data_IF_609619513030
#
_entry.id   IF_609619513030
#
_cell.length_a   1.000
_cell.length_b   1.000
_cell.length_c   1.000
_cell.angle_alpha   90.00
_cell.angle_beta   90.00
_cell.angle_gamma   90.00
#
_symmetry.space_group_name_H-M   'P 1'
#
loop_
_entity.id
_entity.type
_entity.pdbx_description
1 polymer ?
#
# COMPACT_ATOMS: atom_id res chain seq x y z
N UNK A 1 -21.53 -7.77 -12.50
CA UNK A 1 -20.63 -7.16 -11.41
C UNK A 1 -19.11 -7.96 -11.43
N UNK A 2 -18.30 -7.24 -11.40
CA UNK A 2 -17.14 -7.53 -12.14
C UNK A 2 -16.12 -8.17 -10.78
N UNK A 3 -15.37 -8.82 -10.85
CA UNK A 3 -14.22 -9.28 -9.82
C UNK A 3 -12.71 -8.21 -10.34
N UNK A 4 -12.09 -7.87 -9.63
CA UNK A 4 -10.76 -7.43 -9.40
C UNK A 4 -10.34 -7.68 -7.99
N UNK A 5 -8.48 -7.05 -8.13
CA UNK A 5 -7.79 -6.81 -6.69
C UNK A 5 -8.22 -5.40 -6.48
N UNK A 6 -7.82 -5.11 -5.19
CA UNK A 6 -7.23 -3.65 -4.70
C UNK A 6 -6.10 -3.62 -4.15
N UNK A 7 -5.20 -2.89 -4.42
CA UNK A 7 -4.22 -2.58 -3.16
C UNK A 7 -4.55 -1.21 -2.69
N UNK A 8 -4.53 -1.12 -1.58
CA UNK A 8 -3.90 0.12 -0.69
C UNK A 8 -3.00 0.58 0.26
N UNK A 9 -2.16 1.56 0.15
CA UNK A 9 -0.99 1.98 1.05
C UNK A 9 -1.26 3.20 1.81
N UNK A 10 -1.78 3.68 3.14
CA UNK A 10 -2.96 4.58 3.49
C UNK A 10 -2.07 5.08 5.08
N UNK A 11 -1.67 6.24 4.84
CA UNK A 11 -1.64 6.88 6.20
C UNK A 11 -2.52 7.53 7.35
N UNK A 12 -2.75 6.82 8.21
CA UNK A 12 -3.21 7.20 9.53
C UNK A 12 -2.40 8.22 10.38
N UNK A 13 -2.62 9.78 9.78
CA UNK A 13 -2.58 10.85 10.85
C UNK A 13 -3.89 11.44 10.21
N UNK A 14 -4.56 11.66 11.42
CA UNK A 14 -5.92 12.58 12.23
C UNK A 14 -6.89 13.10 11.37
N UNK A 15 -6.95 12.21 9.89
CA UNK A 15 -8.08 13.00 8.92
C UNK A 15 -8.63 12.18 7.86
N UNK A 16 -7.97 10.88 7.55
CA UNK A 16 -8.64 9.79 7.37
C UNK A 16 -8.55 9.96 5.04
N UNK A 17 -6.95 10.62 4.83
CA UNK A 17 -6.59 10.38 3.73
C UNK A 17 -6.15 9.03 2.88
N UNK A 18 -6.53 8.62 1.46
CA UNK A 18 -5.96 7.79 1.24
C UNK A 18 -4.50 8.03 0.08
N UNK A 19 -3.31 7.47 0.54
CA UNK A 19 -2.20 7.46 -0.56
C UNK A 19 -1.99 7.14 -1.25
N UNK A 20 -2.16 6.12 -1.60
CA UNK A 20 -1.98 5.08 -2.63
C UNK A 20 -3.05 4.02 -2.74
N UNK A 21 -3.86 3.90 -3.88
CA UNK A 21 -5.15 2.93 -4.65
C UNK A 21 -4.85 2.49 -5.49
N UNK A 22 -4.78 1.18 -5.78
CA UNK A 22 -4.39 0.54 -7.30
C UNK A 22 -5.57 -0.21 -6.92
N UNK A 23 -6.44 -0.29 -8.22
CA UNK A 23 -7.45 -1.57 -8.66
C UNK A 23 -7.35 -1.60 -9.97
N UNK A 24 -7.24 -3.12 -9.99
CA UNK A 24 -7.21 -3.73 -11.40
C UNK A 24 -7.22 -5.27 -11.51
N UNK A 25 -7.61 -5.71 -12.52
CA UNK A 25 -8.27 -6.97 -12.80
C UNK A 25 -6.88 -7.88 -13.24
N UNK A 26 -5.63 -7.41 -13.00
CA UNK A 26 -4.26 -8.14 -13.46
C UNK A 26 -3.76 -7.92 -11.84
N UNK A 27 -3.15 -9.36 -10.87
CA UNK A 27 -2.30 -9.54 -10.20
C UNK A 27 -1.12 -8.97 -10.22
N UNK A 28 -0.41 -9.11 -11.03
CA UNK A 28 0.78 -8.62 -11.21
C UNK A 28 1.07 -6.77 -11.39
N UNK A 29 0.24 -6.61 -11.79
CA UNK A 29 -0.11 -4.71 -12.21
C UNK A 29 -0.37 -4.71 -10.08
N UNK A 30 -1.04 -5.31 -9.76
CA UNK A 30 -0.69 -4.82 -7.94
C UNK A 30 0.38 -5.33 -7.06
N UNK A 31 0.90 -6.12 -7.79
CA UNK A 31 2.23 -6.60 -7.56
C UNK A 31 3.13 -5.64 -7.84
N UNK A 32 2.88 -4.68 -9.12
CA UNK A 32 4.28 -3.77 -9.05
C UNK A 32 3.81 -2.54 -8.61
N UNK A 33 2.37 -2.23 -8.64
CA UNK A 33 1.77 -1.42 -7.69
C UNK A 33 2.33 -1.11 -6.02
N UNK A 34 2.20 -2.26 -5.32
CA UNK A 34 2.90 -2.87 -3.80
C UNK A 34 4.18 -2.39 -3.73
N UNK A 35 5.18 -2.92 -4.84
CA UNK A 35 6.32 -2.88 -4.93
C UNK A 35 6.72 -1.37 -5.23
N UNK A 36 5.95 -0.53 -6.02
CA UNK A 36 6.46 0.71 -5.97
C UNK A 36 6.23 1.71 -5.11
N UNK A 37 4.57 1.57 -4.30
CA UNK A 37 4.94 2.64 -3.29
C UNK A 37 5.46 2.48 -2.21
N UNK A 38 6.05 0.97 -1.88
CA UNK A 38 7.57 0.62 -0.86
C UNK A 38 8.36 1.42 -1.24
N UNK A 39 9.00 1.63 -2.50
CA UNK A 39 10.32 2.22 -2.96
C UNK A 39 10.32 3.59 -3.13
N UNK A 40 8.94 4.09 -2.84
CA UNK A 40 8.71 5.33 -2.62
C UNK A 40 8.92 6.13 -1.15
N UNK A 41 8.98 4.95 -0.22
CA UNK A 41 9.37 4.88 1.22
C UNK A 41 8.46 5.65 2.19
N UNK A 42 7.27 5.46 1.25
CA UNK A 42 5.66 6.38 2.59
C UNK A 42 5.13 5.89 3.63
N UNK A 43 5.83 4.31 3.21
CA UNK A 43 4.65 3.00 4.11
C UNK A 43 6.13 3.11 5.46
N UNK A 44 7.85 3.73 5.42
CA UNK A 44 8.65 3.82 6.20
C UNK A 44 8.15 4.49 7.78
N UNK A 45 7.04 5.54 7.41
CA UNK A 45 7.13 6.44 8.47
C UNK A 45 6.06 6.78 9.64
N UNK A 46 4.92 5.80 9.25
CA UNK A 46 3.74 5.38 9.70
C UNK A 46 2.90 4.11 9.71
N UNK A 47 2.27 3.99 10.54
CA UNK A 47 0.96 2.77 11.19
C UNK A 47 0.53 2.51 9.85
N UNK A 48 0.81 2.03 8.35
CA UNK A 48 -0.19 2.41 7.04
C UNK A 48 -1.12 1.31 7.00
N UNK A 49 -1.90 1.22 7.35
CA UNK A 49 -2.85 0.32 5.96
C UNK A 49 -1.94 -0.24 4.77
N UNK A 50 -1.62 -1.36 4.84
CA UNK A 50 -0.50 -1.62 3.84
C UNK A 50 -0.65 -3.01 3.33
N UNK A 51 -2.44 -3.27 2.69
CA UNK A 51 -3.24 -4.69 2.20
C UNK A 51 -3.22 -4.65 0.93
N UNK A 52 -3.75 -5.79 0.44
CA UNK A 52 -4.65 -6.03 -1.05
C UNK A 52 -5.38 -6.79 -0.31
N UNK A 53 -6.91 -6.42 -1.11
CA UNK A 53 -8.11 -7.24 -1.01
C UNK A 53 -8.47 -7.73 -2.38
N UNK A 54 -9.21 -8.63 -2.52
CA UNK A 54 -9.73 -9.54 -3.40
C UNK A 54 -11.09 -9.39 -3.26
N UNK A 55 -11.87 -9.02 -4.50
CA UNK A 55 -13.18 -8.69 -4.74
C UNK A 55 -14.00 -9.71 -5.78
N UNK A 56 -14.97 -10.69 -5.56
CA UNK A 56 -15.45 -11.38 -5.97
C UNK A 56 -16.54 -11.32 -6.97
N UNK A 57 -17.08 -10.71 -7.73
CA UNK A 57 -18.34 -9.92 -8.14
C UNK A 57 -18.68 -9.35 -6.99
N UNK A 58 -18.26 -8.50 -7.07
CA UNK A 58 -18.14 -7.00 -6.47
C UNK A 58 -18.18 -6.77 -4.69
N UNK A 59 -18.14 -8.18 -4.57
CA UNK A 59 -18.33 -8.61 -2.70
C UNK A 59 -16.59 -9.13 -2.21
N UNK A 60 -16.13 -8.30 -1.35
CA UNK A 60 -15.45 -8.70 -0.98
C UNK A 60 -15.02 -10.09 -0.32
N UNK A 61 -13.97 -10.35 -0.94
CA UNK A 61 -13.85 -12.15 -0.78
C UNK A 61 -12.81 -12.44 -0.01
N UNK A 62 -11.78 -11.32 0.22
CA UNK A 62 -10.29 -11.59 0.63
C UNK A 62 -9.63 -9.73 0.84
N UNK A 63 -9.33 -10.10 2.23
CA UNK A 63 -8.30 -9.23 3.07
C UNK A 63 -7.58 -9.50 3.56
N UNK A 64 -5.89 -9.33 3.06
CA UNK A 64 -4.83 -9.40 3.79
C UNK A 64 -3.85 -8.31 4.20
N UNK A 65 -2.95 -8.58 4.99
CA UNK A 65 -2.18 -7.63 5.29
C UNK A 65 -0.86 -7.48 4.69
N UNK A 66 -0.07 -6.97 4.09
CA UNK A 66 1.40 -7.23 3.51
C UNK A 66 2.50 -7.24 4.28
N UNK A 67 2.28 -6.70 5.35
CA UNK A 67 3.24 -6.69 6.33
C UNK A 67 4.43 -7.78 6.76
N UNK A 68 3.57 -8.85 7.18
CA UNK A 68 4.04 -10.44 7.44
C UNK A 68 4.46 -10.83 6.25
N UNK A 69 4.86 -10.38 4.96
CA UNK A 69 5.13 -11.00 3.84
C UNK A 69 6.05 -10.01 3.08
N UNK A 70 6.29 -8.78 3.45
CA UNK A 70 7.79 -8.18 2.86
C UNK A 70 8.66 -7.87 3.93
N UNK A 71 9.79 -8.17 2.95
CA UNK A 71 11.29 -7.70 3.48
C UNK A 71 11.66 -6.37 2.74
N UNK A 72 12.54 -5.61 2.89
CA UNK A 72 13.10 -4.74 2.66
C UNK A 72 14.50 -4.86 2.80
N UNK A 73 15.46 -4.64 2.21
CA UNK A 73 17.02 -5.04 2.58
C UNK A 73 17.87 -3.77 1.69
N UNK A 74 18.17 -3.29 2.37
CA UNK A 74 19.15 -2.09 1.84
C UNK A 74 21.11 -2.13 1.75
N UNK A 75 21.39 -1.90 0.94
CA UNK A 75 22.71 -2.32 0.98
C UNK A 75 23.93 -1.54 2.39
N UNK A 76 24.42 -2.88 2.99
CA UNK A 76 24.98 -2.12 3.95
C UNK A 76 24.10 -2.46 5.62
N UNK A 77 23.08 -3.65 5.44
CA UNK A 77 22.06 -3.36 6.71
C UNK A 77 21.78 -5.08 6.47
N UNK A 78 21.46 -5.39 7.43
CA UNK A 78 20.72 -6.89 7.54
C UNK A 78 19.21 -6.61 7.16
N UNK A 79 18.59 -7.45 6.31
CA UNK A 79 17.10 -7.70 6.45
C UNK A 79 16.10 -6.71 6.73
N UNK A 80 14.96 -6.25 6.91
CA UNK A 80 14.18 -5.37 7.31
C UNK A 80 13.02 -6.33 7.28
N UNK A 81 12.38 -6.85 8.03
CA UNK A 81 11.15 -7.72 7.99
C UNK A 81 9.66 -6.65 9.00
N UNK A 82 8.67 -7.42 8.72
CA UNK A 82 7.48 -6.53 9.33
C UNK A 82 6.69 -7.94 10.05
N UNK A 83 6.30 -6.96 11.17
CA UNK A 83 5.02 -8.40 12.27
C UNK A 83 3.93 -7.38 11.48
N UNK A 84 2.92 -8.42 11.99
CA UNK A 84 1.27 -8.20 11.66
C UNK A 84 1.34 -6.72 12.59
N UNK A 85 0.29 -5.60 11.83
CA UNK A 85 0.41 -4.30 12.13
C UNK A 85 2.01 -3.30 11.90
N UNK A 86 3.06 -3.96 11.22
CA UNK A 86 3.74 -2.96 10.46
C UNK A 86 4.98 -2.63 11.46
N UNK A 87 5.16 -3.33 12.31
CA UNK A 87 6.43 -3.02 13.49
C UNK A 87 7.50 -4.21 13.07
N UNK A 88 8.32 -3.12 12.67
CA UNK A 88 9.51 -3.21 11.87
C UNK A 88 10.73 -4.33 12.77
N UNK A 89 11.45 -5.32 11.96
CA UNK A 89 12.24 -5.61 13.15
C UNK A 89 13.38 -6.28 11.84
N UNK A 90 14.98 -6.18 13.04
CA UNK A 90 16.10 -6.68 11.73
C UNK A 90 16.81 -5.07 11.63
N UNK A 91 17.43 -5.02 10.39
CA UNK A 91 17.92 -3.90 10.04
C UNK A 91 19.34 -3.25 9.86
N UNK A 92 19.76 -4.01 10.79
CA UNK A 92 21.34 -3.66 11.63
C UNK A 92 22.30 -3.68 10.90
N UNK A 93 22.70 -2.55 11.14
CA UNK A 93 24.41 -2.21 10.30
C UNK A 93 25.12 -3.93 10.26
N UNK A 94 25.81 -3.81 9.05
CA UNK A 94 26.44 -4.55 9.00
C UNK A 94 28.39 -4.22 9.46
N UNK A 95 29.13 -4.69 9.87
CA UNK A 95 30.31 -4.35 10.32
C UNK A 95 31.43 -3.86 9.07
N UNK A 96 31.44 -2.30 9.30
CA UNK A 96 32.06 -1.15 8.07
C UNK A 96 31.37 -0.76 7.26
N UNK A 97 29.87 -0.74 7.61
CA UNK A 97 28.48 -0.15 6.78
C UNK A 97 28.95 1.45 7.20
N UNK A 98 28.31 2.57 6.41
CA UNK A 98 28.03 3.64 6.94
C UNK A 98 27.36 3.61 7.76
N UNK A 99 26.31 2.61 8.27
CA UNK A 99 25.46 2.56 9.31
C UNK A 99 25.90 2.51 10.95
N UNK A 100 27.02 1.78 10.98
CA UNK A 100 27.80 1.15 11.87
C UNK A 100 28.03 2.72 13.27
N UNK A 101 28.56 3.39 12.76
CA UNK A 101 28.40 4.43 13.51
C UNK A 101 27.35 5.39 14.18
N UNK A 102 26.06 5.25 13.31
CA UNK A 102 25.09 5.92 13.77
C UNK A 102 24.54 4.98 14.47
N UNK A 103 24.37 3.84 14.23
CA UNK A 103 23.28 2.74 15.02
C UNK A 103 24.68 2.66 16.67
N UNK A 104 25.83 3.04 17.03
CA UNK A 104 26.24 3.01 18.01
C UNK A 104 25.95 4.27 18.96
N UNK A 105 25.33 5.18 18.66
CA UNK A 105 24.51 6.56 18.88
C UNK A 105 23.14 5.90 19.77
N UNK A 106 23.03 4.76 19.40
CA UNK A 106 21.48 4.10 20.45
C UNK A 106 21.53 3.28 21.51
N UNK A 107 21.04 2.88 22.16
CA UNK A 107 21.42 2.24 23.35
C UNK A 107 20.39 0.75 22.82
N UNK A 108 19.53 0.93 22.10
CA UNK A 108 18.72 0.37 21.46
C UNK A 108 18.59 -0.19 20.04
N UNK A 109 18.78 -1.47 19.37
CA UNK A 109 18.73 -1.10 17.92
C UNK A 109 17.24 -1.00 17.42
N UNK A 110 16.31 -1.55 18.22
CA UNK A 110 15.00 -1.55 17.66
C UNK A 110 14.74 0.29 17.57
N UNK A 111 15.12 1.14 18.15
CA UNK A 111 15.33 2.57 18.80
C UNK A 111 15.65 3.57 17.37
N UNK A 112 16.78 2.60 16.73
CA UNK A 112 17.42 2.93 15.56
C UNK A 112 16.87 2.58 13.99
N UNK A 113 16.27 1.48 14.43
CA UNK A 113 15.66 0.79 13.23
C UNK A 113 14.35 1.89 13.07
N UNK A 114 14.11 2.04 14.27
CA UNK A 114 12.62 3.08 13.86
C UNK A 114 13.20 5.01 13.43
N UNK A 115 14.51 5.17 13.63
CA UNK A 115 15.19 6.83 13.77
C UNK A 115 15.14 6.40 12.03
N UNK A 116 16.03 5.39 11.36
CA UNK A 116 16.28 4.92 10.01
C UNK A 116 15.46 5.01 9.12
N UNK A 117 14.77 4.03 9.69
CA UNK A 117 13.19 4.13 8.86
C UNK A 117 12.59 5.60 8.53
N UNK A 118 12.64 6.25 9.59
CA UNK A 118 11.43 7.49 9.28
C UNK A 118 12.50 8.80 8.67
N UNK A 119 13.72 8.93 8.89
CA UNK A 119 14.97 9.92 8.36
C UNK A 119 15.01 9.47 7.45
N UNK A 120 15.93 8.82 7.53
CA UNK A 120 17.15 8.22 6.22
C UNK A 120 16.62 7.21 5.06
N UNK A 121 15.85 6.74 5.43
CA UNK A 121 14.87 5.58 4.28
C UNK A 121 14.69 6.71 3.30
N UNK A 122 14.24 7.68 3.17
CA UNK A 122 13.50 8.54 2.33
C UNK A 122 14.44 8.96 1.46
N UNK A 123 16.08 9.48 2.16
CA UNK A 123 16.71 9.93 1.24
C UNK A 123 17.14 9.03 0.22
N UNK A 124 17.89 7.42 0.90
CA UNK A 124 18.20 6.62 -0.14
C UNK A 124 17.12 6.01 -0.81
N UNK A 125 15.59 5.99 -1.19
CA UNK A 125 14.77 5.80 -1.86
C UNK A 125 14.66 6.85 -3.14
N UNK A 126 15.00 7.96 -2.73
CA UNK A 126 15.31 9.66 -3.02
C UNK A 126 16.29 9.48 -4.35
N UNK A 127 17.30 9.20 -3.51
CA UNK A 127 19.19 9.59 -3.95
C UNK A 127 19.41 8.18 -4.52
N UNK A 128 19.56 7.04 -4.01
CA UNK A 128 20.10 5.78 -4.08
C UNK A 128 19.14 4.54 -4.54
N UNK A 129 17.87 4.49 -5.34
CA UNK A 129 17.43 3.87 -4.80
C UNK A 129 17.55 2.60 -5.42
N UNK A 130 18.19 2.04 -5.73
CA UNK A 130 19.29 0.88 -6.66
C UNK A 130 19.85 -0.11 -5.08
N UNK A 131 20.14 0.63 -4.09
CA UNK A 131 20.38 -0.02 -3.11
C UNK A 131 19.52 -0.49 -1.84
N UNK A 132 17.98 -0.54 -2.38
CA UNK A 132 16.74 -0.90 -1.98
C UNK A 132 16.37 -2.24 -2.69
N UNK A 133 16.07 -3.14 -2.08
CA UNK A 133 15.67 -4.52 -2.98
C UNK A 133 14.30 -4.67 -1.45
N UNK A 134 13.06 -4.46 -2.74
CA UNK A 134 11.60 -5.17 -2.27
C UNK A 134 11.62 -6.63 -2.80
N UNK A 135 10.93 -7.36 -1.66
CA UNK A 135 10.24 -8.15 -2.23
C UNK A 135 9.01 -8.80 -1.15
N UNK A 136 8.36 -9.08 -1.66
CA UNK A 136 6.80 -9.62 -0.64
C UNK A 136 6.57 -11.10 -1.46
N UNK A 137 6.29 -11.88 -0.29
CA UNK A 137 6.03 -13.60 -0.46
C UNK A 137 4.78 -13.52 -0.82
N UNK A 138 4.28 -13.18 -2.12
CA UNK A 138 2.98 -13.54 -3.10
C UNK A 138 2.25 -14.85 -2.73
N UNK A 139 3.24 -15.80 -2.91
CA UNK A 139 3.08 -17.31 -2.70
C UNK A 139 2.37 -17.67 -1.50
N UNK A 140 2.81 -16.67 -0.55
CA UNK A 140 2.28 -16.91 0.91
C UNK A 140 0.71 -16.79 1.27
N UNK A 141 0.70 -15.33 0.48
CA UNK A 141 -0.34 -14.71 0.76
C UNK A 141 -1.71 -15.55 0.17
N UNK A 142 -1.72 -16.66 -1.32
CA UNK A 142 -2.09 -17.36 -1.42
C UNK A 142 -3.60 -16.68 -1.81
N UNK A 143 -3.62 -15.20 -3.00
CA UNK A 143 -4.74 -14.81 -3.38
C UNK A 143 -5.24 -16.18 -4.12
N UNK A 144 -6.78 -15.33 -4.57
CA UNK A 144 -7.30 -16.33 -5.09
C UNK A 144 -7.52 -15.75 -6.65
N UNK A 145 -7.75 -16.50 -7.90
CA UNK A 145 -7.90 -15.99 -9.10
C UNK A 145 -8.99 -15.33 -9.34
N UNK A 146 -8.97 -14.20 -9.56
CA UNK A 146 -10.62 -13.84 -9.98
C UNK A 146 -11.51 -14.64 -11.13
N UNK A 147 -12.73 -14.64 -10.58
CA UNK A 147 -14.01 -15.22 -11.17
C UNK A 147 -14.26 -14.02 -12.37
N UNK A 148 -14.94 -14.93 -13.70
CA UNK A 148 -15.58 -13.99 -14.59
C UNK A 148 -16.35 -13.18 -14.33
N UNK A 149 -17.22 -12.05 -14.40
CA UNK A 149 -16.62 -11.52 -14.96
C UNK A 149 -15.59 -10.46 -14.57
N UNK A 150 -14.56 -10.51 -15.22
CA UNK A 150 -13.46 -9.77 -14.53
C UNK A 150 -13.86 -7.93 -15.15
N UNK A 151 -12.95 -7.44 -14.26
CA UNK A 151 -12.86 -5.86 -14.62
C UNK A 151 -12.43 -5.45 -16.01
N UNK A 152 -12.67 -5.03 -17.08
CA UNK A 152 -12.02 -4.94 -18.04
C UNK A 152 -11.03 -3.85 -17.68
N UNK A 153 -9.93 -4.39 -18.85
CA UNK A 153 -8.22 -3.24 -18.60
C UNK A 153 -8.93 -1.84 -18.49
N UNK A 154 -8.24 -0.56 -17.95
CA UNK A 154 -8.34 0.43 -18.21
C UNK A 154 -9.67 0.81 -17.59
N UNK A 155 -10.56 -0.04 -16.93
CA UNK A 155 -11.93 0.60 -16.22
C UNK A 155 -11.08 0.62 -14.90
N UNK A 156 -11.85 1.51 -14.38
CA UNK A 156 -12.13 1.74 -12.49
C UNK A 156 -13.17 1.81 -12.32
N UNK A 157 -13.28 1.77 -10.71
CA UNK A 157 -14.31 1.67 -9.56
C UNK A 157 -15.16 2.64 -9.20
N UNK A 158 -15.96 3.24 -8.73
CA UNK A 158 -16.68 4.25 -8.46
C UNK A 158 -16.96 3.82 -6.50
N UNK A 159 -15.70 4.55 -5.68
CA UNK A 159 -16.51 4.16 -4.26
C UNK A 159 -17.12 5.59 -3.54
N UNK A 160 -18.59 5.28 -3.40
CA UNK A 160 -18.66 6.39 -2.57
C UNK A 160 -18.76 6.35 -1.33
N UNK A 161 -17.84 7.45 -0.36
CA UNK A 161 -17.67 7.81 1.15
C UNK A 161 -19.12 8.52 1.66
N UNK A 162 -19.99 7.60 2.09
CA UNK A 162 -21.23 7.91 2.69
C UNK A 162 -20.66 8.56 4.34
N UNK A 163 -20.88 9.73 4.83
CA UNK A 163 -20.21 10.53 5.85
C UNK A 163 -20.43 9.65 7.23
N UNK A 164 -19.85 9.08 8.04
CA UNK A 164 -20.22 8.40 8.74
C UNK A 164 -19.80 6.95 9.20
N UNK A 165 -19.07 6.56 7.71
CA UNK A 165 -19.17 5.08 7.58
C UNK A 165 -17.85 4.19 7.33
N UNK A 166 -16.70 4.33 8.27
CA UNK A 166 -15.30 4.35 8.11
C UNK A 166 -15.33 2.51 8.19
N UNK A 167 -16.46 2.02 8.85
CA UNK A 167 -16.67 0.82 8.47
C UNK A 167 -17.48 0.14 7.30
N UNK A 168 -17.60 0.36 6.58
CA UNK A 168 -18.84 -0.06 5.46
C UNK A 168 -17.54 0.32 3.93
N UNK A 169 -16.71 0.33 4.29
CA UNK A 169 -16.09 0.12 2.53
C UNK A 169 -16.35 -1.53 2.47
N UNK A 170 -16.59 -2.74 3.64
CA UNK A 170 -16.79 -4.07 3.45
C UNK A 170 -18.01 -4.37 2.31
N UNK A 171 -19.02 -3.10 2.18
CA UNK A 171 -20.45 -3.15 1.44
C UNK A 171 -20.70 -2.82 -0.03
N UNK A 172 -19.51 -1.65 -0.34
CA UNK A 172 -20.25 -0.62 -1.31
C UNK A 172 -19.01 -0.40 -2.52
N UNK A 173 -19.31 -1.79 -3.30
CA UNK A 173 -18.83 -1.88 -4.73
C UNK A 173 -19.96 -1.62 -5.41
N UNK A 174 -20.02 -0.25 -6.18
CA UNK A 174 -21.20 -0.20 -6.49
C UNK A 174 -20.88 0.03 -8.28
N UNK A 175 -20.48 -0.63 -9.15
CA UNK A 175 -20.26 -0.68 -10.72
C UNK A 175 -21.16 0.36 -11.47
N UNK A 176 -21.31 1.20 -11.76
CA UNK A 176 -21.76 1.74 -13.35
C UNK A 176 -20.92 3.24 -13.27
N UNK A 177 -19.77 3.28 -14.26
CA UNK A 177 -19.44 4.49 -15.10
C UNK A 177 -19.83 5.66 -14.61
N UNK A 178 -19.12 6.72 -15.36
CA UNK A 178 -18.97 8.25 -14.92
C UNK A 178 -20.43 9.20 -15.09
N UNK A 179 -21.01 9.46 -14.12
CA UNK A 179 -22.48 10.16 -14.45
C UNK A 179 -21.76 11.74 -13.80
N UNK A 180 -21.63 12.49 -15.43
CA UNK A 180 -21.90 14.00 -14.79
C UNK A 180 -23.38 14.24 -14.68
N UNK A 181 -23.74 15.44 -13.53
CA UNK A 181 -24.67 15.81 -12.91
C UNK A 181 -26.00 15.57 -13.94
N UNK A 182 -25.82 15.40 -15.58
CA UNK A 182 -26.22 14.75 -16.68
C UNK A 182 -26.03 14.20 -17.56
N UNK A 183 -25.14 13.35 -17.45
CA UNK A 183 -24.48 12.74 -18.39
C UNK A 183 -24.56 10.95 -18.35
N UNK A 184 -25.16 10.33 -19.25
CA UNK A 184 -25.18 9.22 -19.36
C UNK A 184 -24.13 8.26 -18.88
N UNK A 185 -23.19 7.44 -18.08
CA UNK A 185 -21.82 6.95 -17.91
C UNK A 185 -21.16 6.42 -18.55
N UNK A 186 -21.71 6.04 -19.77
CA UNK A 186 -20.87 4.82 -20.44
C UNK A 186 -19.73 5.45 -21.37
N UNK A 187 -19.33 6.38 -21.58
CA UNK A 187 -18.33 7.10 -22.27
C UNK A 187 -17.08 7.05 -21.35
N UNK A 188 -16.30 6.83 -20.21
CA UNK A 188 -14.77 7.45 -19.61
C UNK A 188 -14.17 6.95 -18.67
N UNK A 189 -13.52 5.91 -19.41
CA UNK A 189 -12.51 5.16 -18.45
C UNK A 189 -11.51 6.16 -17.69
N UNK A 190 -11.03 5.73 -16.25
CA UNK A 190 -10.19 6.60 -14.81
C UNK A 190 -11.04 7.21 -14.36
N UNK A 191 -11.01 7.90 -12.89
CA UNK A 191 -10.07 7.80 -12.42
C UNK A 191 -10.97 7.63 -10.64
N UNK A 192 -9.89 7.07 -9.54
CA UNK A 192 -9.66 7.24 -8.91
C UNK A 192 -9.66 8.98 -8.35
N UNK A 193 -10.44 9.67 -8.27
CA UNK A 193 -10.48 11.41 -7.67
C UNK A 193 -10.13 11.40 -6.26
N UNK A 194 -9.30 11.90 -5.81
CA UNK A 194 -8.54 12.49 -4.66
C UNK A 194 -9.80 13.02 -3.91
N UNK A 195 -10.23 12.40 -2.46
CA UNK A 195 -11.13 12.78 -1.51
C UNK A 195 -10.09 13.63 -0.88
N UNK A 196 -10.29 14.92 -1.73
CA UNK A 196 -9.97 16.01 -0.05
C UNK A 196 -11.05 15.78 0.47
N UNK A 197 -10.72 15.59 1.94
CA UNK A 197 -11.36 16.40 3.16
C UNK A 197 -11.11 18.06 2.81
N UNK A 198 -12.00 18.84 2.41
CA UNK A 198 -11.47 19.83 3.07
C UNK A 198 -12.11 20.06 3.81
N UNK A 199 -11.54 20.01 5.03
CA UNK A 199 -12.17 20.56 6.31
C UNK A 199 -11.77 21.55 6.80
N UNK A 200 -11.98 22.91 6.10
CA UNK A 200 -11.68 24.18 6.88
C UNK A 200 -12.59 24.17 7.57
N UNK A 201 -12.82 24.65 8.71
CA UNK A 201 -13.30 25.00 9.94
C UNK A 201 -13.17 26.63 10.04
#
# INVERSE_FOLDING_TARGET
MYSFYVFEGSFHQGGGGWEDIEVSPSLPDIQQAALDYIRLGNWASAADDFVVRVYQAGRLALEEDLYPFLQVKVTGLTPISFLPGGEPAGGVPHPGSEYEEDENQYEDADEWLEYFLVNEFEEIASERPNDIEVTIDWGRLALPELTQPVLPEGKGIWVRQEKGNEQAWGDTVAVETAVGPNDNPEEYGRYLMRGFNSIFS
#
